data_IF_471036871166
#
_entry.id   IF_471036871166
#
_cell.length_a   1.000
_cell.length_b   1.000
_cell.length_c   1.000
_cell.angle_alpha   90.00
_cell.angle_beta   90.00
_cell.angle_gamma   90.00
#
_symmetry.space_group_name_H-M   'P 1'
#
loop_
_entity.id
_entity.type
_entity.pdbx_description
1 polymer ?
#
# COMPACT_ATOMS: atom_id res chain seq x y z
N UNK A 1 -9.56 1.63 0.55
CA UNK A 1 -10.17 0.47 1.26
C UNK A 1 -10.16 -0.59 0.99
N UNK A 2 -11.41 -0.51 -0.11
CA UNK A 2 -12.27 -1.96 -0.36
C UNK A 2 -11.24 -2.62 -1.74
N UNK A 3 -10.29 -1.75 -2.39
CA UNK A 3 -9.11 -2.58 -3.22
C UNK A 3 -8.38 -3.59 -2.40
N UNK A 4 -7.95 -3.23 -1.50
CA UNK A 4 -6.16 -3.29 -0.87
C UNK A 4 -7.58 -4.90 0.44
N UNK A 5 -8.44 -4.44 0.82
CA UNK A 5 -9.06 -5.51 1.01
C UNK A 5 -9.86 -7.05 0.64
N UNK A 6 -9.69 -6.76 -0.91
CA UNK A 6 -9.98 -7.47 -1.90
C UNK A 6 -8.43 -8.75 -1.89
N UNK A 7 -7.40 -7.48 -1.93
CA UNK A 7 -6.43 -8.29 -2.17
C UNK A 7 -5.47 -8.87 -0.82
N UNK A 8 -6.17 -8.40 0.25
CA UNK A 8 -6.11 -9.16 1.36
C UNK A 8 -6.89 -10.59 1.93
N UNK A 9 -8.06 -10.36 1.32
CA UNK A 9 -8.89 -11.46 1.57
C UNK A 9 -8.41 -12.37 0.53
N UNK A 10 -8.09 -12.71 -0.94
CA UNK A 10 -7.37 -13.51 -1.45
C UNK A 10 -5.63 -13.53 -1.15
N UNK A 11 -5.36 -13.03 -0.43
CA UNK A 11 -4.20 -13.77 0.29
C UNK A 11 -4.75 -14.39 1.60
N UNK A 12 -5.40 -14.21 1.85
CA UNK A 12 -6.12 -15.23 3.10
C UNK A 12 -6.26 -16.73 2.92
N UNK A 13 -6.31 -17.15 1.58
CA UNK A 13 -6.70 -18.14 1.24
C UNK A 13 -5.22 -19.03 1.31
N UNK A 14 -4.07 -18.41 1.08
CA UNK A 14 -2.76 -18.60 0.87
C UNK A 14 -1.70 -18.72 2.49
N UNK A 15 -2.43 -17.37 2.84
CA UNK A 15 -1.60 -17.34 3.82
C UNK A 15 -2.55 -16.97 5.48
N UNK A 16 -2.49 -17.43 6.17
CA UNK A 16 -3.42 -17.97 7.37
C UNK A 16 -3.17 -16.23 8.29
N UNK A 17 -3.68 -15.66 8.28
CA UNK A 17 -3.44 -13.83 9.09
C UNK A 17 -2.92 -14.42 10.57
N UNK A 18 -2.18 -13.46 11.13
CA UNK A 18 -1.79 -14.17 12.26
C UNK A 18 -2.68 -13.90 13.68
N UNK A 19 -2.67 -14.26 14.46
CA UNK A 19 -3.50 -14.68 15.85
C UNK A 19 -3.70 -13.12 16.70
N UNK A 20 -4.41 -12.68 17.53
CA UNK A 20 -4.44 -11.71 18.11
C UNK A 20 -3.29 -11.62 19.21
N UNK A 21 -2.37 -13.12 19.68
CA UNK A 21 -1.37 -12.48 20.32
C UNK A 21 -0.22 -12.44 19.53
N UNK A 22 -0.26 -12.44 18.31
CA UNK A 22 1.07 -12.63 17.68
C UNK A 22 0.72 -10.83 17.19
N UNK A 23 0.06 -10.22 17.09
CA UNK A 23 -0.92 -9.08 16.75
C UNK A 23 -0.27 -8.10 18.25
N UNK A 24 -0.80 -8.64 19.19
CA UNK A 24 -0.54 -7.56 20.57
C UNK A 24 0.87 -7.66 20.66
N UNK A 25 2.02 -8.71 20.51
CA UNK A 25 3.39 -8.60 20.54
C UNK A 25 4.45 -8.31 19.56
N UNK A 26 4.71 -7.01 19.04
CA UNK A 26 5.59 -6.28 17.81
C UNK A 26 7.08 -7.32 17.78
N UNK A 27 7.66 -8.04 18.68
CA UNK A 27 8.42 -9.41 18.31
C UNK A 27 8.17 -10.09 17.77
N UNK A 28 6.81 -10.54 18.36
CA UNK A 28 6.38 -12.17 17.75
C UNK A 28 5.60 -11.92 16.36
N UNK A 29 5.15 -10.42 16.00
CA UNK A 29 4.63 -10.03 14.78
C UNK A 29 6.12 -9.97 13.97
N UNK A 30 7.01 -9.31 14.67
CA UNK A 30 8.78 -9.31 13.48
C UNK A 30 8.84 -10.47 12.80
N UNK A 31 9.01 -11.51 14.05
CA UNK A 31 9.15 -12.95 13.89
C UNK A 31 8.39 -13.55 13.02
N UNK A 32 6.82 -13.56 12.53
CA UNK A 32 5.96 -13.61 12.13
C UNK A 32 6.57 -13.35 10.49
N UNK A 33 6.35 -11.87 10.37
CA UNK A 33 6.33 -11.07 8.95
C UNK A 33 7.81 -11.47 8.41
N UNK A 34 8.91 -11.53 9.01
CA UNK A 34 9.92 -12.26 8.71
C UNK A 34 9.97 -13.74 8.06
N UNK A 35 9.29 -14.45 8.51
CA UNK A 35 8.92 -16.25 8.29
C UNK A 35 8.13 -16.05 6.58
N UNK A 36 7.14 -15.07 6.64
CA UNK A 36 6.42 -15.26 5.49
C UNK A 36 6.61 -15.28 4.32
N UNK A 37 6.64 -16.28 3.35
CA UNK A 37 6.48 -16.44 2.34
C UNK A 37 6.82 -15.16 1.15
N UNK A 38 7.66 -15.26 0.39
CA UNK A 38 8.00 -14.29 -0.93
C UNK A 38 6.41 -14.00 -1.43
N UNK A 39 5.65 -14.72 -1.84
CA UNK A 39 4.62 -14.87 -2.41
C UNK A 39 3.66 -14.58 -2.01
N UNK A 40 3.29 -13.87 -0.41
CA UNK A 40 2.54 -13.32 0.31
C UNK A 40 2.63 -12.10 0.16
N UNK A 41 3.67 -10.99 -0.40
CA UNK A 41 3.74 -9.83 -0.43
C UNK A 41 3.44 -9.29 -2.12
N UNK A 42 2.83 -10.30 -2.87
CA UNK A 42 2.58 -10.04 -4.22
C UNK A 42 1.70 -9.35 -4.30
N UNK A 43 0.38 -9.91 -3.58
CA UNK A 43 -0.99 -9.64 -3.64
C UNK A 43 -1.16 -8.07 -3.20
N UNK A 44 -0.55 -8.02 -1.82
CA UNK A 44 -0.51 -6.85 -1.04
C UNK A 44 0.46 -5.61 -1.65
N UNK A 45 0.92 -6.21 -2.65
CA UNK A 45 1.94 -4.89 -3.38
C UNK A 45 1.27 -4.42 -4.77
N UNK A 46 0.14 -5.42 -5.12
CA UNK A 46 -0.45 -5.14 -6.10
C UNK A 46 -1.54 -4.79 -5.70
N UNK A 47 -2.15 -4.24 -4.52
CA UNK A 47 -3.42 -4.09 -3.57
C UNK A 47 -3.05 -2.04 -3.62
N UNK A 48 -1.37 -2.27 -3.08
CA UNK A 48 -0.68 -0.70 -3.02
C UNK A 48 -0.94 0.05 -4.07
N UNK A 49 -0.02 -0.93 -5.30
CA UNK A 49 -0.29 -0.14 -6.84
C UNK A 49 -1.76 0.25 -7.23
N UNK A 50 -2.32 -0.61 -7.06
CA UNK A 50 -3.80 -0.26 -7.68
C UNK A 50 -4.70 0.55 -7.07
N UNK A 51 -4.49 0.38 -5.29
CA UNK A 51 -4.69 1.43 -4.70
C UNK A 51 -4.30 2.98 -4.56
N UNK A 52 -2.71 3.05 -5.21
CA UNK A 52 -1.85 4.50 -5.32
C UNK A 52 -3.05 4.87 -6.69
N UNK A 53 -3.10 3.76 -7.86
CA UNK A 53 -4.11 4.71 -8.90
C UNK A 53 -4.71 4.95 -9.18
N UNK A 54 -6.03 4.27 -8.37
CA UNK A 54 -7.42 4.71 -8.34
C UNK A 54 -7.18 6.11 -7.15
N UNK A 55 -6.27 6.19 -6.53
CA UNK A 55 -6.67 7.34 -5.27
C UNK A 55 -6.11 8.51 -6.11
N UNK A 56 -5.28 8.44 -7.07
CA UNK A 56 -4.87 9.47 -8.75
C UNK A 56 -5.75 9.83 -9.19
N UNK A 57 -6.59 8.64 -9.61
CA UNK A 57 -7.72 8.94 -10.27
C UNK A 57 -8.84 9.68 -9.79
N UNK A 58 -9.13 9.88 -8.63
CA UNK A 58 -10.52 10.00 -7.86
C UNK A 58 -9.93 11.56 -7.55
N UNK A 59 -8.57 11.81 -6.22
CA UNK A 59 -7.95 12.92 -6.34
C UNK A 59 -8.18 13.99 -7.49
N UNK A 60 -7.58 13.33 -8.73
CA UNK A 60 -7.82 14.31 -10.18
C UNK A 60 -8.89 14.26 -10.60
N UNK A 61 -10.09 13.80 -10.55
CA UNK A 61 -12.13 13.75 -11.01
C UNK A 61 -12.40 14.61 -9.80
N UNK A 62 -11.44 14.86 -8.21
CA UNK A 62 -12.44 15.67 -7.42
C UNK A 62 -11.49 17.28 -7.33
N UNK A 63 -10.69 16.96 -8.02
CA UNK A 63 -10.01 18.63 -7.76
C UNK A 63 -10.32 19.38 -9.25
N UNK A 64 -10.84 20.39 -8.84
CA UNK A 64 -12.07 21.11 -9.84
C UNK A 64 -10.73 21.78 -11.10
N UNK A 65 -9.40 21.86 -10.69
CA UNK A 65 -8.34 22.63 -11.90
C UNK A 65 -7.36 21.58 -12.16
N UNK A 66 -7.78 19.98 -11.87
CA UNK A 66 -6.88 19.14 -12.10
C UNK A 66 -5.37 19.36 -11.78
N UNK A 67 -4.98 20.03 -10.29
CA UNK A 67 -4.29 20.47 -9.75
C UNK A 67 -3.35 19.77 -9.62
N UNK A 68 -2.22 19.64 -10.33
CA UNK A 68 -0.90 18.52 -9.55
C UNK A 68 -0.37 18.75 -8.35
N UNK A 69 -1.00 19.79 -7.66
CA UNK A 69 -0.60 19.62 -6.11
C UNK A 69 -1.67 19.15 -5.10
N UNK A 70 -2.88 18.91 -5.00
CA UNK A 70 -3.62 18.03 -4.85
C UNK A 70 -3.19 16.26 -4.83
N UNK A 71 -2.60 16.05 -5.93
CA UNK A 71 -2.11 14.96 -6.18
C UNK A 71 -0.82 14.37 -5.85
N UNK A 72 -0.16 14.77 -5.72
CA UNK A 72 1.32 15.46 -5.19
C UNK A 72 0.77 14.95 -3.51
N UNK A 73 0.46 15.96 -2.90
CA UNK A 73 0.40 15.79 -1.78
C UNK A 73 -0.73 14.94 -1.26
N UNK A 74 -1.83 13.85 -1.79
CA UNK A 74 -2.48 12.25 -1.79
C UNK A 74 -0.70 11.53 -1.58
N UNK A 75 -0.48 11.74 -2.50
CA UNK A 75 1.17 10.74 -2.91
C UNK A 75 1.93 10.69 -1.51
N UNK A 76 2.47 11.94 -1.18
CA UNK A 76 2.95 12.14 -0.11
C UNK A 76 2.41 11.33 1.11
N UNK A 77 1.04 11.54 1.18
CA UNK A 77 0.17 11.45 2.42
C UNK A 77 0.50 10.00 2.52
N UNK A 78 0.29 9.24 1.12
CA UNK A 78 0.07 7.88 1.18
C UNK A 78 1.18 7.03 1.54
N UNK A 79 2.55 7.55 1.21
CA UNK A 79 3.83 7.59 1.11
C UNK A 79 4.46 7.40 2.88
N UNK A 80 3.55 8.48 3.70
CA UNK A 80 4.12 8.70 4.45
C UNK A 80 2.99 7.79 5.92
N UNK A 81 2.15 7.53 5.43
CA UNK A 81 1.32 6.35 6.02
C UNK A 81 1.49 4.96 6.16
N UNK A 82 2.60 4.89 4.87
CA UNK A 82 2.95 3.48 4.38
C UNK A 82 4.15 3.41 4.77
N UNK A 83 5.12 4.44 5.32
CA UNK A 83 6.49 4.64 6.03
C UNK A 83 5.87 3.71 7.67
N UNK A 84 4.36 4.67 8.19
CA UNK A 84 4.09 4.43 9.61
C UNK A 84 3.75 3.00 9.57
N UNK A 85 3.15 2.48 8.46
CA UNK A 85 2.59 0.85 8.78
C UNK A 85 4.30 0.12 8.49
N UNK A 86 5.29 0.25 7.95
CA UNK A 86 6.26 -0.68 7.75
C UNK A 86 7.20 -0.17 9.10
N UNK A 87 7.16 0.48 9.51
CA UNK A 87 7.96 0.38 10.50
C UNK A 87 7.30 0.62 12.29
N UNK A 88 6.56 0.83 12.31
CA UNK A 88 5.55 1.53 13.62
C UNK A 88 4.65 -0.25 13.76
N UNK A 89 3.24 -0.13 12.77
CA UNK A 89 2.06 -1.26 13.00
C UNK A 89 2.51 -2.14 12.69
N UNK A 90 3.25 -2.85 11.47
CA UNK A 90 3.95 -4.01 10.64
C UNK A 90 5.17 -4.19 10.82
N UNK A 91 5.77 -4.33 11.60
CA UNK A 91 7.67 -4.42 11.68
C UNK A 91 7.73 -5.79 10.87
N UNK A 92 8.98 -5.65 10.76
CA UNK A 92 9.77 -7.21 9.93
C UNK A 92 9.36 -7.47 8.49
N UNK A 93 8.89 -6.53 8.11
CA UNK A 93 8.51 -7.06 6.46
C UNK A 93 9.79 -6.88 5.81
N UNK A 94 10.22 -7.97 4.68
CA UNK A 94 11.23 -7.92 3.67
C UNK A 94 12.01 -6.18 3.46
N UNK A 95 12.89 -5.91 3.50
CA UNK A 95 13.95 -4.18 2.65
C UNK A 95 13.30 -4.57 1.38
N UNK A 96 13.10 -5.39 0.14
CA UNK A 96 13.07 -5.47 -0.74
C UNK A 96 11.80 -5.24 -1.36
N UNK A 97 10.52 -5.21 -0.29
CA UNK A 97 9.92 -5.14 -0.79
C UNK A 97 9.09 -3.55 0.18
N UNK A 98 9.43 -3.58 1.10
CA UNK A 98 9.57 -1.84 1.76
C UNK A 98 9.81 -0.82 0.53
N UNK A 99 10.95 -1.29 -0.12
CA UNK A 99 11.73 -0.22 -1.17
C UNK A 99 10.58 -0.28 -2.34
N UNK A 100 10.41 -1.16 -2.89
CA UNK A 100 9.00 -1.31 -3.90
C UNK A 100 8.43 -0.47 -3.84
N UNK A 101 7.57 -0.74 -2.19
CA UNK A 101 6.45 -0.22 -2.31
C UNK A 101 6.39 1.20 -2.06
N UNK A 102 7.41 1.97 -0.99
CA UNK A 102 7.88 3.56 -1.08
C UNK A 102 8.23 3.83 -2.60
N UNK A 103 8.71 3.34 -3.13
CA UNK A 103 9.16 4.03 -5.13
C UNK A 103 7.95 3.81 -5.57
N UNK A 104 6.79 3.13 -5.72
CA UNK A 104 5.51 2.61 -6.10
C UNK A 104 4.52 3.91 -5.97
N UNK A 105 4.26 4.33 -4.66
CA UNK A 105 2.72 5.03 -4.38
C UNK A 105 2.95 6.48 -4.73
N UNK A 106 3.94 7.65 -5.15
CA UNK A 106 4.24 8.15 -5.61
C UNK A 106 4.02 8.16 -7.43
N UNK A 107 4.92 7.52 -7.97
CA UNK A 107 4.96 7.38 -9.37
C UNK A 107 3.20 6.69 -10.23
N UNK A 108 2.80 5.88 -9.49
CA UNK A 108 1.16 5.31 -9.37
C UNK A 108 0.32 6.06 -9.53
N UNK A 109 0.39 6.94 -8.28
CA UNK A 109 -0.83 8.02 -8.13
C UNK A 109 -0.42 9.07 -9.35
N UNK A 110 0.25 9.36 -9.38
CA UNK A 110 0.69 10.18 -10.74
C UNK A 110 0.03 9.75 -11.80
N UNK A 111 0.23 8.59 -12.64
CA UNK A 111 -0.20 8.10 -13.48
C UNK A 111 -1.79 7.98 -13.60
N UNK A 112 -2.31 7.80 -12.70
CA UNK A 112 -3.51 7.86 -12.16
C UNK A 112 -4.27 9.24 -12.47
N UNK A 113 -3.60 10.41 -11.96
CA UNK A 113 -3.85 11.59 -12.88
C UNK A 113 -3.31 11.65 -14.13
N UNK A 114 -2.60 11.07 -14.76
CA UNK A 114 -1.92 11.30 -16.49
C UNK A 114 -3.37 10.45 -17.17
N UNK A 115 -4.02 9.33 -16.86
CA UNK A 115 -5.34 8.38 -17.24
C UNK A 115 -6.28 9.24 -17.24
N UNK A 116 -6.97 10.26 -16.51
CA UNK A 116 -7.88 11.43 -16.33
C UNK A 116 -7.18 12.66 -17.23
N UNK A 117 -6.62 13.01 -17.10
CA UNK A 117 -5.97 14.28 -17.92
C UNK A 117 -5.64 14.07 -19.40
N UNK A 118 -5.71 13.10 -19.89
CA UNK A 118 -5.65 12.48 -20.88
C UNK A 118 -6.88 12.66 -21.96
N UNK A 119 -8.14 13.24 -21.25
CA UNK A 119 -9.65 13.11 -21.77
C UNK A 119 -10.00 14.38 -20.94
#
# INVERSE_FOLDING_TARGET
>A
MAIMMTFEFLNSFYVKPPSDEILANPELLKTFMTNLPTSAYIPVYLGYIFGSLVSGIVTTKLSKNHDSLMVILVGSLLTLASVFNFFIFLPGQPLWFVSISLLSFLPFTWLGKKLVSKH
#
